data_IF_050425767851
#
_entry.id   IF_050425767851
#
_cell.length_a   1.000
_cell.length_b   1.000
_cell.length_c   1.000
_cell.angle_alpha   90.00
_cell.angle_beta   90.00
_cell.angle_gamma   90.00
#
_symmetry.space_group_name_H-M   'P 1'
#
loop_
_entity.id
_entity.type
_entity.pdbx_description
1 polymer ?
#
# COMPACT_ATOMS: atom_id res chain seq x y z
N UNK A 1 4.84 -7.30 23.81
CA UNK A 1 4.81 -5.52 23.46
C UNK A 1 3.41 -5.95 22.46
N UNK A 2 2.76 -5.29 22.50
CA UNK A 2 2.03 -4.70 21.24
C UNK A 2 2.18 -4.10 20.33
N UNK A 3 2.82 -4.95 19.50
CA UNK A 3 3.30 -4.15 18.10
C UNK A 3 2.07 -3.17 17.64
N UNK A 4 2.01 -2.29 17.37
CA UNK A 4 1.41 -1.26 16.49
C UNK A 4 0.26 -1.30 15.37
N UNK A 5 -0.65 -2.05 15.69
CA UNK A 5 -1.08 -2.64 14.52
C UNK A 5 -1.58 -1.89 13.46
N UNK A 6 -1.08 -1.89 12.60
CA UNK A 6 -1.38 -0.83 11.01
C UNK A 6 -2.54 -1.39 10.26
N UNK A 7 -3.41 -0.86 10.16
CA UNK A 7 -4.63 -0.83 9.68
C UNK A 7 -4.57 -0.38 8.09
N UNK A 8 -5.11 -1.23 6.71
CA UNK A 8 -5.21 -0.58 5.57
C UNK A 8 -6.66 -0.61 5.22
N UNK A 9 -7.13 0.44 4.49
CA UNK A 9 -8.61 0.53 4.20
C UNK A 9 -8.20 0.70 2.70
N UNK A 10 -9.32 -0.42 1.91
CA UNK A 10 -9.35 -0.81 0.67
C UNK A 10 -10.60 0.32 0.13
N UNK A 11 -10.44 1.22 -0.89
CA UNK A 11 -11.70 1.84 -1.16
C UNK A 11 -11.54 1.18 -2.64
N UNK A 12 -13.12 0.71 -3.33
CA UNK A 12 -13.18 0.00 -4.49
C UNK A 12 -14.17 1.49 -5.33
N UNK A 13 -13.28 1.89 -6.45
CA UNK A 13 -13.98 3.12 -7.08
C UNK A 13 -14.79 2.86 -7.71
N UNK A 14 -16.00 2.78 -8.02
CA UNK A 14 -17.04 2.23 -8.94
C UNK A 14 -17.93 3.73 -9.63
N UNK A 15 -17.91 4.00 -11.01
CA UNK A 15 -18.26 4.83 -12.04
C UNK A 15 -17.60 6.61 -11.33
N UNK A 16 -16.85 6.37 -10.91
CA UNK A 16 -15.38 7.40 -10.47
C UNK A 16 -15.01 7.85 -12.04
N UNK A 17 -14.83 9.16 -12.05
CA UNK A 17 -13.89 10.15 -13.06
C UNK A 17 -12.35 9.93 -12.49
N UNK A 18 -11.31 9.74 -13.16
CA UNK A 18 -10.29 9.44 -12.03
C UNK A 18 -9.89 10.97 -11.77
N UNK A 19 -9.99 12.07 -12.07
CA UNK A 19 -9.78 13.16 -12.02
C UNK A 19 -10.86 13.53 -10.73
N UNK A 20 -11.69 12.82 -10.55
CA UNK A 20 -12.30 13.08 -8.64
C UNK A 20 -11.82 12.41 -8.07
N UNK A 21 -10.85 11.02 -8.33
CA UNK A 21 -10.81 9.57 -6.91
C UNK A 21 -9.73 10.71 -6.20
N UNK A 22 -8.46 11.37 -6.87
CA UNK A 22 -7.72 12.16 -5.76
C UNK A 22 -8.33 12.63 -4.66
N UNK A 23 -9.66 13.50 -5.00
CA UNK A 23 -10.13 14.82 -4.19
C UNK A 23 -10.86 13.91 -3.40
N UNK A 24 -11.76 13.14 -3.60
CA UNK A 24 -12.07 11.92 -2.87
C UNK A 24 -11.04 11.52 -1.78
N UNK A 25 -10.13 10.52 -2.15
CA UNK A 25 -9.00 10.27 -1.11
C UNK A 25 -8.34 10.88 -0.36
N UNK A 26 -8.28 11.96 -0.85
CA UNK A 26 -8.05 13.33 -0.08
C UNK A 26 -9.04 13.59 1.50
N UNK A 27 -10.09 13.73 0.68
CA UNK A 27 -11.31 13.85 2.21
C UNK A 27 -11.25 13.20 3.22
N UNK A 28 -11.17 11.34 2.72
CA UNK A 28 -11.02 10.56 3.77
C UNK A 28 -9.71 10.29 3.98
N UNK A 29 -8.25 10.92 3.85
CA UNK A 29 -7.17 11.37 4.37
C UNK A 29 -7.25 12.09 5.55
N UNK A 30 -8.02 12.52 5.23
CA UNK A 30 -8.95 14.18 6.23
C UNK A 30 -9.46 13.85 7.37
N UNK A 31 -10.40 12.96 7.05
CA UNK A 31 -11.55 12.82 8.42
C UNK A 31 -10.53 11.55 8.69
N UNK A 32 -9.86 10.75 8.77
CA UNK A 32 -8.94 9.98 9.61
C UNK A 32 -7.91 11.01 10.09
N UNK A 33 -7.57 11.49 9.94
CA UNK A 33 -6.59 12.69 10.30
C UNK A 33 -7.30 13.05 11.71
N UNK A 34 -8.09 13.95 11.39
CA UNK A 34 -9.32 14.79 11.93
C UNK A 34 -9.84 14.09 13.32
N UNK A 35 -9.81 12.95 13.35
CA UNK A 35 -9.99 11.68 14.41
C UNK A 35 -8.97 11.02 14.98
N UNK A 36 -7.69 11.59 14.39
CA UNK A 36 -6.65 11.63 15.34
C UNK A 36 -5.93 10.23 14.65
N UNK A 37 -6.23 9.43 13.97
CA UNK A 37 -5.63 8.54 13.48
C UNK A 37 -4.23 9.30 12.53
N UNK A 38 -2.98 8.59 12.54
CA UNK A 38 -2.36 8.72 11.45
C UNK A 38 -2.28 7.75 9.95
N UNK A 39 -2.68 8.63 9.10
CA UNK A 39 -2.79 8.29 7.56
C UNK A 39 -2.41 8.56 6.58
N UNK A 40 -2.04 7.77 5.69
CA UNK A 40 -1.45 7.84 4.37
C UNK A 40 -1.88 7.36 3.17
N UNK A 41 -1.68 8.11 2.18
CA UNK A 41 -2.21 6.89 1.06
C UNK A 41 -1.08 5.91 0.73
N UNK A 42 -1.07 4.63 0.03
CA UNK A 42 -0.71 3.83 0.17
C UNK A 42 0.20 4.28 -1.05
N UNK A 43 1.88 3.93 -0.68
CA UNK A 43 2.75 3.51 -2.13
C UNK A 43 2.52 2.57 -2.53
N UNK A 44 3.23 2.41 -3.47
CA UNK A 44 3.80 0.87 -4.49
C UNK A 44 4.14 0.12 -3.40
N UNK A 45 5.29 0.09 -2.67
CA UNK A 45 5.66 -1.10 -1.91
C UNK A 45 4.43 -1.51 -0.68
N UNK A 46 4.00 -0.20 -0.37
CA UNK A 46 2.16 -1.04 0.44
C UNK A 46 0.94 -1.68 0.00
N UNK A 47 1.00 -1.56 -1.68
CA UNK A 47 0.48 -2.04 -2.32
C UNK A 47 1.04 -3.97 -2.53
N UNK A 48 2.18 -3.64 -2.79
CA UNK A 48 2.83 -5.12 -2.88
C UNK A 48 2.86 -5.64 -1.89
N UNK A 49 3.42 -4.90 -0.61
CA UNK A 49 3.20 -5.92 0.86
C UNK A 49 2.09 -6.55 0.99
N UNK A 50 0.40 -6.17 0.32
CA UNK A 50 -0.64 -6.11 0.82
C UNK A 50 -1.02 -7.59 -0.37
N UNK A 51 -0.56 -7.21 -1.56
CA UNK A 51 -0.72 -8.58 -2.47
C UNK A 51 0.45 -9.65 -1.92
N UNK A 52 1.13 -9.66 -1.36
CA UNK A 52 2.26 -10.60 -0.73
C UNK A 52 1.04 -11.14 0.21
N UNK A 53 1.22 -10.59 1.09
CA UNK A 53 -0.33 -11.32 2.30
C UNK A 53 -1.29 -12.36 1.97
N UNK A 54 -2.09 -11.74 0.66
CA UNK A 54 -3.40 -12.30 0.29
C UNK A 54 -2.45 -13.46 -0.73
N UNK A 55 -1.51 -13.53 -1.48
CA UNK A 55 -1.08 -14.21 -2.36
C UNK A 55 0.28 -15.15 -2.14
N UNK A 56 0.72 -14.75 -1.62
CA UNK A 56 1.81 -15.44 -1.13
C UNK A 56 1.42 -16.22 0.51
N UNK A 57 2.18 -17.52 0.44
CA UNK A 57 2.20 -18.18 1.78
C UNK A 57 3.30 -17.60 2.67
N UNK A 58 4.40 -17.13 2.09
CA UNK A 58 5.36 -17.49 2.93
C UNK A 58 5.44 -15.75 3.51
N UNK A 59 5.56 -15.87 5.03
CA UNK A 59 5.50 -14.64 5.69
C UNK A 59 7.13 -14.39 5.65
N UNK A 60 7.99 -14.57 5.07
CA UNK A 60 9.39 -13.98 4.98
C UNK A 60 9.58 -13.21 4.23
N UNK A 61 9.26 -12.84 3.32
CA UNK A 61 9.81 -12.23 1.87
C UNK A 61 9.69 -10.42 2.24
N UNK A 62 10.81 -10.29 2.73
CA UNK A 62 11.04 -8.39 3.37
C UNK A 62 10.62 -7.62 1.85
N UNK A 63 11.18 -7.79 0.70
CA UNK A 63 10.88 -6.59 -0.46
C UNK A 63 10.38 -7.79 -1.56
N UNK A 64 9.51 -6.71 -2.22
CA UNK A 64 8.43 -7.51 -3.59
C UNK A 64 9.49 -6.76 -4.49
N UNK A 65 9.89 -7.50 -5.44
CA UNK A 65 10.49 -7.15 -6.70
C UNK A 65 9.53 -5.95 -7.40
N UNK A 66 10.13 -5.61 -8.85
CA UNK A 66 8.85 -5.03 -9.85
C UNK A 66 9.15 -6.14 -11.07
N UNK A 67 9.82 -6.85 -10.88
CA UNK A 67 9.88 -8.04 -12.49
C UNK A 67 11.11 -8.94 -11.88
N UNK A 68 10.53 -10.06 -12.00
CA UNK A 68 11.37 -11.44 -11.85
C UNK A 68 12.75 -11.25 -11.78
N UNK A 69 13.42 -11.87 -11.14
CA UNK A 69 14.66 -11.88 -11.26
C UNK A 69 15.64 -10.25 -10.86
N UNK A 70 14.65 -9.15 -10.60
CA UNK A 70 15.27 -7.81 -10.48
C UNK A 70 16.68 -7.93 -9.18
N UNK A 71 16.61 -9.01 -8.37
CA UNK A 71 17.44 -8.94 -6.98
C UNK A 71 18.81 -9.46 -7.22
N UNK A 72 18.70 -10.54 -8.78
CA UNK A 72 19.57 -11.12 -9.16
C UNK A 72 20.85 -10.25 -10.44
N UNK A 73 19.49 -9.40 -10.76
CA UNK A 73 20.57 -7.80 -11.48
C UNK A 73 21.63 -7.47 -11.05
N UNK A 74 22.75 -8.10 -10.75
CA UNK A 74 23.93 -7.24 -10.44
C UNK A 74 24.74 -5.81 -11.86
N UNK A 75 24.70 -4.75 -11.34
CA UNK A 75 24.92 -3.95 -12.20
C UNK A 75 26.49 -3.63 -12.07
N UNK A 76 27.11 -4.33 -12.78
CA UNK A 76 28.96 -3.99 -12.47
C UNK A 76 29.17 -2.32 -12.79
N UNK A 77 29.46 -1.43 -11.68
CA UNK A 77 29.45 -0.10 -12.01
C UNK A 77 31.20 -0.58 -12.53
#
# INVERSE_FOLDING_TARGET
MATAREFLIIIRLRDEKEADVFSYLSRIEKSLKDQGFTARRAAEADIKRILGVYYEQNVTTEQFEDFDGERWVILNE
#
